data_IF_912504108631
#
_entry.id   IF_912504108631
#
_cell.length_a   1.000
_cell.length_b   1.000
_cell.length_c   1.000
_cell.angle_alpha   90.00
_cell.angle_beta   90.00
_cell.angle_gamma   90.00
#
_symmetry.space_group_name_H-M   'P 1'
#
loop_
_entity.id
_entity.type
_entity.pdbx_description
1 polymer ?
#
# COMPACT_ATOMS: atom_id res chain seq x y z
N UNK A 1 -30.14 -25.12 -4.21
CA UNK A 1 -29.58 -24.36 -2.68
C UNK A 1 -28.29 -24.03 -3.15
N UNK A 2 -27.15 -24.72 -3.46
CA UNK A 2 -25.49 -24.57 -4.20
C UNK A 2 -25.94 -23.32 -4.65
N UNK A 3 -26.30 -22.73 -5.48
CA UNK A 3 -26.40 -21.74 -6.59
C UNK A 3 -26.56 -20.71 -6.25
N UNK A 4 -27.37 -20.70 -4.95
CA UNK A 4 -27.61 -19.17 -4.13
C UNK A 4 -26.72 -18.90 -2.92
N UNK A 5 -25.97 -20.10 -2.51
CA UNK A 5 -24.60 -19.80 -1.38
C UNK A 5 -23.59 -19.52 -2.90
N UNK A 6 -23.42 -20.29 -3.82
CA UNK A 6 -21.72 -19.63 -5.07
C UNK A 6 -22.73 -18.15 -5.52
N UNK A 7 -23.42 -17.74 -5.46
CA UNK A 7 -24.13 -16.59 -5.86
C UNK A 7 -23.82 -15.69 -4.64
N UNK A 8 -24.19 -15.77 -3.70
CA UNK A 8 -23.48 -15.05 -2.43
C UNK A 8 -22.18 -14.74 -2.42
N UNK A 9 -21.22 -15.98 -2.29
CA UNK A 9 -20.10 -16.05 -1.75
C UNK A 9 -19.16 -14.98 -2.66
N UNK A 10 -19.71 -15.66 -4.16
CA UNK A 10 -19.17 -14.78 -5.69
C UNK A 10 -19.21 -13.14 -5.35
N UNK A 11 -20.42 -12.83 -5.42
CA UNK A 11 -20.82 -11.59 -5.17
C UNK A 11 -19.76 -10.94 -3.50
N UNK A 12 -19.31 -11.57 -2.55
CA UNK A 12 -18.94 -10.98 -1.48
C UNK A 12 -17.90 -10.78 -2.20
N UNK A 13 -17.23 -11.50 -2.58
CA UNK A 13 -16.20 -11.49 -3.16
C UNK A 13 -15.62 -10.89 -4.04
N UNK A 14 -16.18 -10.36 -5.01
CA UNK A 14 -16.78 -8.91 -6.16
C UNK A 14 -16.55 -7.49 -5.23
N UNK A 15 -17.49 -7.71 -4.22
CA UNK A 15 -17.54 -6.47 -3.38
C UNK A 15 -16.15 -6.15 -2.88
N UNK A 16 -15.52 -7.28 -1.83
CA UNK A 16 -14.36 -6.77 -1.31
C UNK A 16 -13.02 -7.11 -2.24
N UNK A 17 -12.96 -7.14 -3.57
CA UNK A 17 -12.20 -7.25 -4.11
C UNK A 17 -12.24 -5.80 -4.91
N UNK A 18 -13.23 -5.25 -5.58
CA UNK A 18 -13.42 -3.42 -5.82
C UNK A 18 -13.47 -3.25 -4.80
N UNK A 19 -13.47 -3.14 -3.39
CA UNK A 19 -13.10 -2.07 -2.25
C UNK A 19 -11.74 -2.12 -2.13
N UNK A 20 -10.88 -3.14 -2.52
CA UNK A 20 -9.33 -2.90 -2.19
C UNK A 20 -8.84 -2.57 -3.47
N UNK A 21 -9.51 -2.48 -4.34
CA UNK A 21 -8.72 -1.73 -5.62
C UNK A 21 -9.34 -0.22 -5.72
N UNK A 22 -10.36 0.25 -5.47
CA UNK A 22 -10.68 1.51 -4.44
C UNK A 22 -9.89 2.26 -3.70
N UNK A 23 -9.93 1.30 -3.02
CA UNK A 23 -8.91 2.11 -1.49
C UNK A 23 -7.48 2.13 -2.16
N UNK A 24 -6.97 1.31 -2.46
CA UNK A 24 -5.07 1.29 -3.14
C UNK A 24 -5.01 2.54 -4.16
N UNK A 25 -6.01 2.24 -5.43
CA UNK A 25 -5.98 3.24 -6.69
C UNK A 25 -6.71 4.35 -6.61
N UNK A 26 -7.87 4.64 -5.70
CA UNK A 26 -8.93 5.71 -5.87
C UNK A 26 -8.40 6.64 -4.71
N UNK A 27 -8.91 6.08 -3.40
CA UNK A 27 -8.95 6.97 -2.17
C UNK A 27 -7.51 7.17 -1.54
N UNK A 28 -6.80 6.41 -1.73
CA UNK A 28 -5.42 7.00 -0.93
C UNK A 28 -4.52 7.81 -2.00
N UNK A 29 -4.77 8.08 -3.47
CA UNK A 29 -4.38 9.01 -4.03
C UNK A 29 -4.93 9.92 -3.77
N UNK A 30 -6.59 10.37 -4.02
CA UNK A 30 -6.96 11.42 -4.11
C UNK A 30 -7.11 12.44 -2.58
N UNK A 31 -6.54 11.18 -1.80
CA UNK A 31 -6.31 11.86 -0.28
C UNK A 31 -4.95 12.48 -0.76
N UNK A 32 -4.18 12.45 -1.10
CA UNK A 32 -2.36 12.97 -1.30
C UNK A 32 -1.90 11.86 0.05
N UNK A 33 -1.65 10.55 -0.27
CA UNK A 33 -1.58 9.72 0.16
C UNK A 33 -0.94 8.54 -1.07
N UNK A 34 0.57 8.00 -0.78
CA UNK A 34 0.68 6.66 -1.43
C UNK A 34 1.35 5.86 -0.24
N UNK A 35 0.35 4.28 -0.88
CA UNK A 35 0.94 3.38 -0.24
C UNK A 35 2.51 2.41 -0.23
N UNK A 36 3.24 2.79 1.03
CA UNK A 36 4.76 2.36 0.31
C UNK A 36 5.21 0.69 0.42
N UNK A 37 5.49 -0.08 0.26
CA UNK A 37 5.29 -1.24 1.08
C UNK A 37 6.76 -1.42 2.01
N UNK A 38 7.11 -1.72 2.73
CA UNK A 38 8.15 -1.79 3.33
C UNK A 38 9.31 -3.56 3.57
N UNK A 39 10.48 -3.30 2.32
CA UNK A 39 10.87 -4.24 2.31
C UNK A 39 12.07 -4.53 2.84
N UNK A 40 12.67 -5.74 3.85
CA UNK A 40 13.86 -5.74 4.45
C UNK A 40 13.90 -5.42 5.67
N UNK A 41 14.49 -6.01 6.96
CA UNK A 41 14.88 -5.55 8.31
C UNK A 41 15.92 -4.56 7.71
N UNK A 42 15.40 -3.23 7.89
CA UNK A 42 16.48 -1.63 8.39
C UNK A 42 15.88 -1.57 9.91
N UNK A 43 17.22 -1.64 10.38
CA UNK A 43 17.27 -1.17 11.76
C UNK A 43 16.98 0.33 12.02
N UNK A 44 17.12 1.01 11.69
CA UNK A 44 16.98 2.24 11.66
C UNK A 44 15.33 2.94 10.98
N UNK A 45 15.19 1.72 11.06
CA UNK A 45 13.40 2.10 10.67
C UNK A 45 12.57 1.89 11.56
N UNK A 46 11.66 2.88 11.58
CA UNK A 46 10.28 2.55 12.65
C UNK A 46 9.51 1.51 12.35
N UNK A 47 9.03 1.24 10.58
CA UNK A 47 8.50 0.41 10.07
C UNK A 47 9.04 -1.00 10.03
N UNK A 48 8.13 -1.96 10.40
CA UNK A 48 8.55 -3.63 10.82
C UNK A 48 8.50 -4.11 9.25
N UNK A 49 9.48 -4.87 8.55
CA UNK A 49 9.81 -5.58 7.55
C UNK A 49 8.64 -6.57 6.87
N UNK A 50 7.97 -6.53 5.94
CA UNK A 50 6.60 -6.57 5.34
C UNK A 50 5.56 -5.92 5.43
N UNK A 51 5.57 -4.45 5.89
CA UNK A 51 4.72 -3.59 6.08
C UNK A 51 4.21 -2.75 5.60
N UNK A 52 2.85 -1.95 5.34
CA UNK A 52 2.74 -1.62 4.03
C UNK A 52 2.59 -0.01 5.18
N UNK A 53 3.38 0.75 4.82
CA UNK A 53 3.20 2.50 5.70
C UNK A 53 3.01 3.35 4.51
N UNK A 54 2.34 4.11 5.00
CA UNK A 54 1.60 5.23 3.91
C UNK A 54 2.40 6.23 4.37
N UNK A 55 2.15 7.41 3.03
CA UNK A 55 3.13 7.91 2.74
C UNK A 55 2.30 9.23 2.05
N UNK A 56 2.79 10.51 2.80
CA UNK A 56 1.83 12.19 2.41
C UNK A 56 2.83 12.41 1.50
N UNK A 57 2.57 12.92 0.48
CA UNK A 57 3.90 13.87 -0.73
C UNK A 57 4.22 15.00 -0.18
N UNK A 58 5.31 15.33 0.63
CA UNK A 58 5.44 16.39 0.81
C UNK A 58 6.91 16.68 0.10
N UNK A 59 7.03 18.36 0.03
CA UNK A 59 8.27 18.32 -0.07
C UNK A 59 9.48 17.99 1.18
N UNK A 60 10.74 17.82 1.01
CA UNK A 60 12.03 17.41 1.49
C UNK A 60 12.04 18.69 2.39
N UNK A 61 12.03 19.61 1.87
CA UNK A 61 11.93 21.13 2.84
C UNK A 61 10.84 21.22 3.77
N UNK A 62 10.19 20.40 3.76
CA UNK A 62 8.41 21.23 4.75
C UNK A 62 8.97 20.42 5.75
N UNK A 63 9.86 19.28 5.75
CA UNK A 63 9.85 18.18 6.84
C UNK A 63 10.46 18.92 8.11
N UNK A 64 9.57 18.39 8.93
CA UNK A 64 10.07 19.21 10.58
C UNK A 64 10.91 18.20 11.36
N UNK A 65 11.62 18.28 12.56
CA UNK A 65 11.90 17.38 13.36
C UNK A 65 10.88 16.97 14.60
N UNK A 66 10.97 15.38 14.52
CA UNK A 66 10.24 14.59 14.84
C UNK A 66 9.19 14.05 13.57
N UNK A 67 9.30 14.90 12.46
CA UNK A 67 8.22 14.20 11.17
C UNK A 67 9.28 12.46 11.09
N UNK A 68 8.63 11.94 10.04
CA UNK A 68 9.02 10.65 10.04
C UNK A 68 8.94 10.20 8.08
N UNK A 69 10.35 10.70 8.16
CA UNK A 69 11.47 10.83 6.50
C UNK A 69 10.97 9.25 6.03
N UNK A 70 10.46 8.92 4.97
CA UNK A 70 10.53 8.22 4.44
C UNK A 70 11.30 8.04 3.04
N UNK A 71 12.25 6.87 2.87
CA UNK A 71 13.24 7.46 2.20
C UNK A 71 13.86 6.08 1.33
N UNK A 72 14.52 5.89 0.55
CA UNK A 72 14.90 4.63 0.03
C UNK A 72 16.57 4.89 0.18
N UNK A 73 17.11 3.27 1.16
CA UNK A 73 17.78 2.99 1.02
C UNK A 73 18.14 1.77 0.28
N UNK A 74 19.03 1.93 -1.19
CA UNK A 74 18.53 0.90 -1.84
C UNK A 74 17.63 0.38 -3.04
N UNK A 75 17.06 -0.33 -2.38
CA UNK A 75 15.45 -1.30 -3.01
C UNK A 75 14.95 -1.08 -1.70
N UNK A 76 15.44 -0.88 -0.72
CA UNK A 76 14.46 -0.78 0.70
C UNK A 76 13.47 0.50 0.97
N UNK A 77 12.52 0.34 1.23
CA UNK A 77 11.99 1.83 2.09
C UNK A 77 12.09 1.66 3.49
N UNK A 78 12.82 2.89 3.92
CA UNK A 78 12.90 3.31 5.37
C UNK A 78 12.70 4.22 5.90
N UNK A 79 11.43 4.14 7.22
CA UNK A 79 10.96 5.30 7.95
C UNK A 79 11.66 5.58 9.08
N UNK A 80 12.02 7.06 9.11
CA UNK A 80 12.96 7.22 10.44
C UNK A 80 12.67 8.64 10.77
N UNK A 81 13.02 8.87 12.02
CA UNK A 81 12.38 10.40 12.42
C UNK A 81 13.39 11.13 12.31
N UNK A 82 12.90 12.45 11.68
CA UNK A 82 13.71 13.69 11.34
C UNK A 82 14.32 13.92 12.83
N UNK A 83 15.71 14.56 12.57
CA UNK A 83 16.41 15.69 13.57
C UNK A 83 16.80 16.83 13.11
N UNK A 84 16.70 16.67 12.20
CA UNK A 84 17.26 18.24 11.70
C UNK A 84 17.07 18.38 9.94
N UNK A 85 16.76 19.12 9.84
CA UNK A 85 16.26 19.46 8.59
C UNK A 85 17.25 20.97 7.64
N UNK A 86 18.29 20.75 7.06
CA UNK A 86 19.06 21.75 6.56
C UNK A 86 18.79 22.10 4.98
N UNK A 87 17.94 23.24 5.05
CA UNK A 87 18.27 23.85 3.56
C UNK A 87 19.16 24.16 2.99
N UNK A 88 20.03 24.59 3.46
CA UNK A 88 21.79 24.96 2.84
C UNK A 88 22.25 23.74 2.21
N UNK A 89 22.25 22.35 1.99
CA UNK A 89 23.19 21.67 2.32
C UNK A 89 21.86 20.10 1.31
N UNK A 90 20.45 20.42 1.21
CA UNK A 90 19.13 19.86 0.77
C UNK A 90 19.77 18.80 1.31
N UNK A 91 19.89 18.72 2.50
CA UNK A 91 19.29 16.91 3.11
C UNK A 91 18.83 17.47 4.86
N UNK A 92 18.20 16.02 4.97
CA UNK A 92 17.36 15.47 6.14
C UNK A 92 17.95 15.13 6.71
N UNK A 93 18.41 15.16 8.53
CA UNK A 93 19.18 14.70 9.05
C UNK A 93 18.27 13.54 9.73
N UNK A 94 18.01 12.45 9.61
CA UNK A 94 17.23 11.48 10.49
C UNK A 94 17.41 10.58 11.66
N UNK A 95 17.38 9.91 11.98
CA UNK A 95 17.56 9.20 13.68
C UNK A 95 18.19 7.80 12.82
N UNK A 96 19.68 7.43 12.74
CA UNK A 96 19.88 6.41 12.76
C UNK A 96 20.47 5.42 14.29
N UNK A 97 20.75 4.26 14.09
CA UNK A 97 21.31 3.42 14.93
C UNK A 97 22.95 3.87 15.84
N UNK A 98 23.61 4.97 15.05
CA UNK A 98 24.78 5.30 15.79
C UNK A 98 25.29 6.81 15.62
N UNK A 99 23.77 7.23 15.47
CA UNK A 99 23.64 8.92 15.63
C UNK A 99 22.82 9.28 14.06
N UNK A 100 23.10 10.35 13.94
CA UNK A 100 21.89 10.82 12.90
C UNK A 100 22.62 11.03 11.12
N UNK A 101 21.64 9.81 10.45
CA UNK A 101 22.08 10.27 9.05
C UNK A 101 21.49 10.81 8.43
N UNK A 102 22.79 11.73 7.39
CA UNK A 102 21.92 13.05 6.21
C UNK A 102 21.76 12.26 5.00
N UNK A 103 20.45 12.79 4.83
CA UNK A 103 19.82 11.49 3.82
C UNK A 103 19.15 13.16 2.66
N UNK A 104 20.38 13.23 1.55
CA UNK A 104 19.78 13.75 -0.10
C UNK A 104 17.98 14.11 0.18
N UNK A 105 17.67 15.49 -0.20
CA UNK A 105 16.23 15.70 -0.20
C UNK A 105 15.71 15.01 -1.59
N UNK A 106 16.69 14.44 -2.57
CA UNK A 106 16.19 13.56 -3.75
C UNK A 106 15.76 11.80 -3.43
N UNK A 107 16.29 11.40 -2.52
CA UNK A 107 15.89 10.20 -1.81
C UNK A 107 14.83 10.59 -0.77
N UNK A 108 14.18 11.32 -0.67
CA UNK A 108 13.16 11.46 0.38
C UNK A 108 12.13 11.51 -0.75
N UNK A 109 11.10 10.74 -0.02
CA UNK A 109 9.97 10.14 -0.76
C UNK A 109 8.31 10.94 -0.02
N UNK A 110 8.94 11.46 1.11
CA UNK A 110 7.46 12.14 1.74
C UNK A 110 7.58 11.84 3.24
N UNK A 111 6.72 12.50 3.76
CA UNK A 111 6.14 12.45 5.09
C UNK A 111 5.47 11.21 5.38
N UNK A 112 5.88 10.23 6.16
CA UNK A 112 5.63 8.84 6.42
C UNK A 112 4.37 8.95 7.64
N UNK A 113 3.59 8.05 7.91
CA UNK A 113 2.64 7.98 8.97
C UNK A 113 3.15 7.55 10.31
N UNK A 114 3.01 7.72 10.97
CA UNK A 114 3.13 6.60 12.10
C UNK A 114 2.42 5.50 12.26
N UNK A 115 1.25 5.30 11.67
CA UNK A 115 0.60 4.25 10.98
C UNK A 115 0.74 3.18 9.96
N UNK A 116 0.84 1.91 9.94
CA UNK A 116 1.41 1.00 9.04
C UNK A 116 0.60 -0.34 9.45
N UNK A 117 0.47 -1.06 8.36
CA UNK A 117 -0.12 -2.20 8.27
C UNK A 117 1.09 -3.31 8.09
N UNK A 118 1.07 -4.14 9.52
CA UNK A 118 1.93 -5.24 9.30
C UNK A 118 1.48 -6.23 8.08
N UNK A 119 2.13 -7.52 7.46
CA UNK A 119 2.38 -8.26 6.79
C UNK A 119 1.34 -7.40 4.97
N UNK A 120 0.90 -6.47 5.15
CA UNK A 120 0.42 -6.11 3.99
C UNK A 120 1.27 -5.44 2.70
N UNK A 121 2.77 -5.22 3.36
CA UNK A 121 3.66 -4.67 2.84
C UNK A 121 4.23 -5.51 1.65
N UNK A 122 3.82 -6.97 1.82
CA UNK A 122 4.48 -8.18 0.59
C UNK A 122 3.02 -8.39 -0.34
N UNK A 123 2.42 -7.91 0.39
CA UNK A 123 0.83 -8.18 -0.89
C UNK A 123 0.85 -6.83 -1.91
N UNK A 124 0.68 -5.84 -1.13
CA UNK A 124 1.15 -5.03 -2.05
C UNK A 124 2.03 -4.54 -3.02
N UNK A 125 3.20 -4.78 -2.23
CA UNK A 125 4.32 -5.28 -3.22
C UNK A 125 4.15 -6.21 -5.04
N UNK A 126 3.44 -7.26 -4.38
CA UNK A 126 3.16 -7.84 -5.19
C UNK A 126 2.13 -7.50 -6.15
N UNK A 127 0.93 -6.78 -5.82
CA UNK A 127 -0.33 -5.94 -6.30
C UNK A 127 0.15 -4.97 -7.49
N UNK A 128 1.27 -4.43 -6.99
CA UNK A 128 1.91 -3.39 -7.73
C UNK A 128 3.14 -3.54 -9.04
N UNK A 129 2.95 -5.37 -8.66
CA UNK A 129 4.21 -5.91 -9.91
C UNK A 129 3.06 -5.93 -11.12
N UNK A 130 3.95 -5.68 -11.91
CA UNK A 130 2.73 -6.19 -13.57
C UNK A 130 2.35 -7.59 -13.37
N UNK A 131 2.80 -8.43 -12.84
CA UNK A 131 1.67 -9.48 -12.81
C UNK A 131 1.06 -9.77 -11.96
N UNK A 132 1.14 -8.94 -10.72
CA UNK A 132 0.38 -9.51 -9.31
C UNK A 132 -0.79 -9.03 -10.06
N UNK A 133 -0.82 -7.34 -10.56
CA UNK A 133 -1.87 -6.39 -11.31
C UNK A 133 -3.21 -7.73 -12.17
N UNK A 134 -1.91 -7.84 -13.11
CA UNK A 134 -2.42 -8.98 -14.08
C UNK A 134 -3.23 -10.49 -13.53
N UNK A 135 -2.97 -11.27 -12.67
CA UNK A 135 -3.37 -11.81 -11.47
C UNK A 135 -4.52 -11.51 -10.96
N UNK A 136 -4.78 -10.08 -9.94
CA UNK A 136 -6.07 -9.79 -9.75
C UNK A 136 -7.03 -9.36 -10.43
N UNK A 137 -6.38 -8.94 -11.75
CA UNK A 137 -7.58 -8.69 -12.57
C UNK A 137 -8.51 -9.96 -13.35
N UNK A 138 -7.45 -10.99 -13.64
CA UNK A 138 -8.24 -12.46 -14.15
C UNK A 138 -9.18 -13.02 -12.86
N UNK A 139 -8.36 -13.32 -11.67
CA UNK A 139 -9.12 -13.27 -10.94
C UNK A 139 -10.09 -12.72 -10.77
N UNK A 140 -10.72 -11.46 -10.46
CA UNK A 140 -11.92 -11.01 -10.36
C UNK A 140 -12.76 -11.14 -12.09
N UNK A 141 -11.98 -11.34 -13.08
CA UNK A 141 -12.88 -11.84 -14.11
C UNK A 141 -13.79 -12.98 -14.27
N UNK A 142 -12.90 -14.04 -13.47
CA UNK A 142 -13.06 -15.31 -13.56
C UNK A 142 -14.28 -15.36 -12.12
N UNK A 143 -13.90 -14.26 -10.93
CA UNK A 143 -14.86 -14.68 -9.92
C UNK A 143 -16.23 -13.83 -10.75
N UNK A 144 -16.54 -12.40 -11.49
CA UNK A 144 -17.65 -12.34 -12.21
C UNK A 144 -18.01 -13.40 -12.83
N UNK A 145 -17.65 -14.06 -13.87
CA UNK A 145 -18.28 -15.22 -14.76
C UNK A 145 -19.17 -16.11 -14.02
N UNK A 146 -18.16 -17.08 -12.74
CA UNK A 146 -18.90 -17.46 -11.42
C UNK A 146 -20.26 -16.41 -11.11
N UNK A 147 -19.96 -15.55 -10.75
CA UNK A 147 -21.46 -14.85 -10.61
C UNK A 147 -22.33 -14.65 -11.42
N UNK A 148 -22.22 -14.11 -12.64
CA UNK A 148 -23.14 -14.25 -13.52
C UNK A 148 -23.64 -15.59 -13.74
N UNK A 149 -22.82 -16.84 -13.72
CA UNK A 149 -23.44 -18.08 -14.21
C UNK A 149 -24.62 -18.54 -13.57
N UNK A 150 -23.67 -18.24 -11.96
CA UNK A 150 -24.90 -18.53 -10.76
C UNK A 150 -26.17 -17.94 -10.69
N UNK A 151 -26.19 -17.06 -10.82
CA UNK A 151 -27.06 -15.71 -11.19
C UNK A 151 -28.28 -15.62 -12.13
N UNK A 152 -27.62 -16.43 -13.17
CA UNK A 152 -28.66 -17.14 -14.10
C UNK A 152 -29.35 -18.10 -13.96
N UNK A 153 -28.50 -19.26 -13.24
CA UNK A 153 -29.04 -20.43 -12.67
C UNK A 153 -29.92 -20.74 -11.44
N UNK A 154 -29.95 -19.18 -10.88
CA UNK A 154 -30.65 -19.05 -9.92
C UNK A 154 -32.51 -18.34 -10.45
N UNK A 155 -32.11 -17.56 -11.47
CA UNK A 155 -33.18 -17.47 -12.37
C UNK A 155 -34.57 -18.35 -13.12
N UNK A 156 -33.59 -19.33 -13.62
CA UNK A 156 -34.12 -20.16 -14.23
C UNK A 156 -35.21 -20.92 -13.29
N UNK A 157 -34.55 -21.44 -11.91
CA UNK A 157 -35.58 -22.09 -11.03
C UNK A 157 -36.81 -21.38 -10.73
N UNK A 158 -36.62 -19.65 -10.91
CA UNK A 158 -37.54 -19.29 -9.84
C UNK A 158 -39.22 -19.02 -11.20
N UNK A 159 -39.05 -19.61 -12.48
CA UNK A 159 -40.10 -19.70 -13.17
C UNK A 159 -40.39 -20.92 -13.91
N UNK A 160 -40.43 -21.60 -13.07
CA UNK A 160 -40.98 -22.73 -13.81
C UNK A 160 -41.89 -23.54 -12.33
#
# INVERSE_FOLDING_TARGET
MIAKILRAVSGLLLVLQCLVLIAFFGILPLAGYSACPVNGTNADSIYKDGSLAFVKEVSASDLNPGDVALYYRGRTAVGSSVTANDATSSSVTVKGKSGGVSIPYAKVNGKGTDFSVPMLGKYADWLTSGKGLLYSVIAMGATFVVFAVSAFCVRDKGNG
#
